data_IF_526278973263
#
_entry.id   IF_526278973263
#
_cell.length_a   1.000
_cell.length_b   1.000
_cell.length_c   1.000
_cell.angle_alpha   90.00
_cell.angle_beta   90.00
_cell.angle_gamma   90.00
#
_symmetry.space_group_name_H-M   'P 1'
#
loop_
_entity.id
_entity.type
_entity.pdbx_description
1 polymer ?
#
# COMPACT_ATOMS: atom_id res chain seq x y z
N UNK A 1 -31.07 11.79 -22.35
CA UNK A 1 -30.77 12.75 -21.31
C UNK A 1 -30.07 11.78 -20.50
N UNK A 2 -29.07 11.65 -20.01
CA UNK A 2 -28.18 10.35 -19.43
C UNK A 2 -27.28 11.27 -18.11
N UNK A 3 -27.50 11.35 -17.42
CA UNK A 3 -27.35 11.93 -15.82
C UNK A 3 -26.26 11.94 -15.17
N UNK A 4 -25.05 12.84 -15.35
CA UNK A 4 -24.11 12.79 -14.12
C UNK A 4 -22.89 11.84 -13.58
N UNK A 5 -23.05 10.39 -13.90
CA UNK A 5 -22.56 9.36 -13.78
C UNK A 5 -22.06 8.74 -14.68
N UNK A 6 -21.70 8.84 -15.70
CA UNK A 6 -21.58 8.05 -17.23
C UNK A 6 -20.81 6.77 -16.71
N UNK A 7 -20.69 5.42 -17.06
CA UNK A 7 -20.39 4.31 -16.60
C UNK A 7 -19.20 4.00 -15.53
N UNK A 8 -19.33 4.77 -14.15
CA UNK A 8 -18.58 4.37 -13.52
C UNK A 8 -18.83 3.58 -12.48
N UNK A 9 -17.79 2.65 -11.67
CA UNK A 9 -18.57 1.71 -10.99
C UNK A 9 -17.24 1.76 -9.48
N UNK A 10 -17.58 1.34 -8.75
CA UNK A 10 -16.90 1.44 -7.08
C UNK A 10 -15.97 -0.26 -7.55
N UNK A 11 -15.01 -0.43 -6.42
CA UNK A 11 -14.52 -1.68 -6.13
C UNK A 11 -13.72 -1.25 -4.69
N UNK A 12 -13.92 -2.37 -3.49
CA UNK A 12 -13.30 -2.69 -2.46
C UNK A 12 -12.47 -3.64 -2.82
N UNK A 13 -10.82 -3.12 -2.08
CA UNK A 13 -9.70 -4.62 -2.43
C UNK A 13 -9.43 -5.59 -3.21
N UNK A 14 -10.34 -4.76 -4.70
CA UNK A 14 -9.21 -5.05 -6.10
C UNK A 14 -8.05 -4.33 -5.91
N UNK A 15 -7.65 -5.14 -7.12
CA UNK A 15 -6.19 -4.89 -7.86
C UNK A 15 -6.20 -3.55 -8.67
N UNK A 16 -5.82 -2.68 -9.03
CA UNK A 16 -5.20 -2.40 -10.24
C UNK A 16 -4.05 -2.32 -11.55
N UNK A 17 -4.06 -2.63 -12.35
CA UNK A 17 -2.98 -3.17 -13.28
C UNK A 17 -2.87 -1.46 -13.59
N UNK A 18 -1.70 -1.12 -13.57
CA UNK A 18 -1.16 0.07 -14.10
C UNK A 18 -0.54 0.40 -15.00
N UNK A 19 0.10 -0.69 -15.39
CA UNK A 19 1.23 -0.89 -16.47
C UNK A 19 2.66 -1.53 -15.75
N UNK A 20 3.39 -1.89 -16.66
CA UNK A 20 4.93 -2.05 -16.18
C UNK A 20 5.59 -3.12 -15.22
N UNK A 21 3.99 -4.09 -15.18
CA UNK A 21 4.07 -5.08 -13.75
C UNK A 21 4.10 -4.71 -12.85
N UNK A 22 3.22 -3.35 -12.74
CA UNK A 22 2.57 -2.61 -11.44
C UNK A 22 1.38 -3.21 -10.83
N UNK A 23 0.87 -3.65 -9.99
CA UNK A 23 -0.20 -3.94 -9.47
C UNK A 23 -0.80 -3.72 -7.85
N UNK A 24 -1.17 -2.83 -7.90
CA UNK A 24 -1.20 -2.07 -6.44
C UNK A 24 -2.85 -2.48 -5.81
N UNK A 25 -3.41 -3.31 -4.91
CA UNK A 25 -4.56 -3.18 -4.36
C UNK A 25 -5.03 -1.96 -3.90
N UNK A 26 -6.01 -1.18 -4.12
CA UNK A 26 -6.49 -0.46 -3.26
C UNK A 26 -7.73 -0.71 -2.60
N UNK A 27 -7.83 0.21 -1.20
CA UNK A 27 -8.89 0.31 -0.28
C UNK A 27 -10.03 0.47 -0.59
N UNK A 28 -10.27 1.29 -2.08
CA UNK A 28 -11.84 1.90 -2.34
C UNK A 28 -10.67 2.51 -3.32
N UNK A 29 -11.48 2.22 -5.02
CA UNK A 29 -11.03 2.31 -5.52
C UNK A 29 -12.45 2.96 -6.98
N UNK A 30 -12.46 3.97 -7.49
CA UNK A 30 -13.62 4.16 -9.09
C UNK A 30 -13.30 4.34 -10.05
N UNK A 31 -13.63 3.71 -11.12
CA UNK A 31 -13.10 3.83 -12.26
C UNK A 31 -14.42 3.17 -13.19
N UNK A 32 -13.71 3.60 -14.84
CA UNK A 32 -15.15 3.22 -16.17
C UNK A 32 -15.33 1.63 -15.82
N UNK A 33 -16.76 1.02 -15.75
CA UNK A 33 -17.13 -0.26 -15.31
C UNK A 33 -16.58 -1.06 -17.23
N UNK A 34 -15.92 -0.28 -18.40
CA UNK A 34 -14.82 -1.30 -19.28
C UNK A 34 -13.80 -1.98 -18.84
N UNK A 35 -13.24 -0.80 -17.65
CA UNK A 35 -11.72 -0.94 -17.22
C UNK A 35 -12.27 -2.52 -16.41
N UNK A 36 -13.05 -3.27 -16.13
CA UNK A 36 -13.21 -4.34 -15.30
C UNK A 36 -12.82 -5.86 -15.73
N UNK A 37 -12.15 -6.48 -15.11
CA UNK A 37 -11.84 -7.69 -15.33
C UNK A 37 -12.17 -8.61 -14.04
N UNK A 38 -12.39 -10.14 -14.64
CA UNK A 38 -12.95 -10.92 -13.34
C UNK A 38 -12.50 -10.66 -11.95
N UNK A 39 -10.81 -10.79 -11.60
CA UNK A 39 -10.28 -10.03 -10.56
C UNK A 39 -9.33 -8.68 -10.27
N UNK A 40 -9.62 -7.97 -10.98
CA UNK A 40 -8.78 -6.75 -11.26
C UNK A 40 -9.47 -5.61 -11.97
N UNK A 41 -9.21 -4.61 -11.91
CA UNK A 41 -9.23 -3.31 -12.94
C UNK A 41 -8.27 -2.77 -13.68
N UNK A 42 -8.04 -2.95 -15.07
CA UNK A 42 -7.33 -2.65 -15.99
C UNK A 42 -7.33 -1.02 -16.40
N UNK A 43 -5.82 -0.63 -15.84
CA UNK A 43 -5.93 0.28 -16.92
C UNK A 43 -5.80 1.42 -15.13
N UNK A 44 -5.28 2.78 -15.19
CA UNK A 44 -5.44 3.87 -14.30
C UNK A 44 -6.56 3.71 -13.94
N UNK A 45 -7.38 3.63 -12.50
CA UNK A 45 -8.69 4.38 -11.75
C UNK A 45 -9.05 5.81 -12.28
N UNK A 46 -10.19 6.48 -11.95
CA UNK A 46 -10.47 7.62 -12.23
C UNK A 46 -10.01 8.14 -11.00
N UNK A 47 -10.05 7.13 -9.49
CA UNK A 47 -9.91 7.62 -8.10
C UNK A 47 -8.94 6.28 -7.87
N UNK A 48 -7.86 6.74 -6.71
CA UNK A 48 -7.69 5.32 -5.81
C UNK A 48 -7.71 5.83 -4.58
N UNK A 49 -8.35 5.31 -3.54
CA UNK A 49 -8.14 5.64 -1.85
C UNK A 49 -7.58 4.84 -1.59
N UNK A 50 -6.67 5.02 -0.25
CA UNK A 50 -5.98 4.20 0.28
C UNK A 50 -6.39 4.90 1.93
N UNK A 51 -6.64 3.77 2.90
CA UNK A 51 -6.69 4.46 4.40
C UNK A 51 -5.56 3.73 4.84
N UNK A 52 -4.61 4.60 5.27
CA UNK A 52 -3.42 4.36 6.07
C UNK A 52 -3.48 3.44 7.04
N UNK A 53 -2.18 2.41 6.87
CA UNK A 53 -1.95 2.05 8.57
C UNK A 53 -0.46 2.42 8.77
N UNK A 54 -0.24 2.11 10.47
CA UNK A 54 1.58 2.53 10.76
C UNK A 54 2.44 2.03 9.24
N UNK A 55 1.75 1.20 8.72
CA UNK A 55 2.74 0.41 8.15
C UNK A 55 2.54 0.73 6.09
N UNK A 56 1.61 0.95 5.97
CA UNK A 56 1.19 1.59 4.35
C UNK A 56 1.17 3.04 4.40
N UNK A 57 1.22 3.60 5.57
CA UNK A 57 1.09 5.35 5.62
C UNK A 57 2.63 6.07 4.43
N UNK A 58 3.67 5.57 5.41
CA UNK A 58 5.04 5.91 4.50
C UNK A 58 4.96 5.86 2.61
N UNK A 59 4.30 4.70 3.06
CA UNK A 59 4.17 4.17 1.11
C UNK A 59 2.95 4.86 0.40
N UNK A 60 1.52 4.97 1.23
CA UNK A 60 0.59 5.36 0.48
C UNK A 60 1.38 7.39 0.30
N UNK A 61 1.38 8.10 1.19
CA UNK A 61 1.92 9.14 0.85
C UNK A 61 3.18 9.36 -0.12
N UNK A 62 3.73 8.42 0.14
CA UNK A 62 5.16 8.49 -1.42
C UNK A 62 5.32 7.64 -2.58
N UNK A 63 5.61 6.28 -1.96
CA UNK A 63 6.39 5.17 -3.28
C UNK A 63 4.52 5.02 -4.18
N UNK A 64 3.36 5.03 -3.55
CA UNK A 64 2.16 4.69 -4.06
C UNK A 64 1.54 6.05 -4.76
N UNK A 65 1.76 6.89 -3.97
CA UNK A 65 1.40 8.46 -5.16
C UNK A 65 2.46 8.12 -5.79
N UNK A 66 3.69 8.16 -6.21
CA UNK A 66 4.16 8.22 -7.32
C UNK A 66 3.98 6.90 -8.37
N UNK A 67 3.54 5.73 -8.17
CA UNK A 67 3.46 5.05 -8.68
C UNK A 67 1.83 4.91 -9.28
N UNK A 68 0.94 5.80 -9.08
CA UNK A 68 -0.45 6.44 -9.53
C UNK A 68 -0.39 7.74 -10.18
N UNK A 69 0.75 8.02 -9.82
CA UNK A 69 0.91 9.57 -10.87
C UNK A 69 1.42 9.12 -11.69
N UNK A 70 2.56 8.36 -11.99
CA UNK A 70 3.33 7.66 -13.16
C UNK A 70 2.62 7.28 -14.15
N UNK A 71 1.33 6.65 -13.38
CA UNK A 71 0.18 5.66 -14.08
C UNK A 71 -0.72 6.65 -14.46
N UNK A 72 -0.75 7.85 -14.68
CA UNK A 72 -2.12 8.71 -15.14
C UNK A 72 -3.33 8.53 -14.19
N UNK A 73 -3.10 8.18 -13.07
CA UNK A 73 -4.51 8.11 -12.24
C UNK A 73 -4.70 9.53 -12.02
N UNK A 74 -6.13 10.08 -12.33
CA UNK A 74 -6.66 11.84 -11.99
C UNK A 74 -6.66 12.28 -10.69
N UNK A 75 -7.31 11.18 -9.81
CA UNK A 75 -7.43 11.69 -8.30
C UNK A 75 -6.70 10.81 -7.08
N UNK A 76 -6.16 10.63 -6.40
CA UNK A 76 -5.91 9.75 -5.27
C UNK A 76 -5.67 10.35 -3.95
N UNK A 77 -6.74 9.60 -3.38
CA UNK A 77 -7.02 10.05 -1.81
C UNK A 77 -5.93 9.00 -0.40
N UNK A 78 -5.32 9.47 0.60
CA UNK A 78 -5.03 8.85 1.21
C UNK A 78 -5.82 9.64 2.98
N UNK A 79 -6.66 8.26 3.18
CA UNK A 79 -7.10 8.38 4.46
C UNK A 79 -6.36 8.11 5.47
N UNK A 80 -5.93 9.47 6.02
CA UNK A 80 -4.68 9.28 7.55
C UNK A 80 -5.26 8.81 8.66
N UNK A 81 -5.55 7.78 9.44
CA UNK A 81 -5.86 7.72 10.54
C UNK A 81 -5.31 7.73 12.07
N UNK A 82 -5.37 8.49 12.95
CA UNK A 82 -3.80 8.58 13.68
C UNK A 82 -5.43 8.93 14.86
N UNK A 83 -5.01 7.90 15.94
CA UNK A 83 -6.25 7.70 17.29
C UNK A 83 -7.64 7.38 16.71
N UNK A 84 -8.29 8.64 17.20
CA UNK A 84 -9.61 8.99 17.29
C UNK A 84 -10.25 10.01 15.91
N UNK A 85 -8.74 10.27 15.31
CA UNK A 85 -8.92 11.15 14.37
C UNK A 85 -8.45 10.48 12.65
N UNK A 86 -9.29 11.60 11.97
CA UNK A 86 -8.66 11.37 10.50
C UNK A 86 -8.40 12.25 10.08
N UNK A 87 -7.31 12.44 8.80
CA UNK A 87 -7.16 13.11 8.06
C UNK A 87 -7.32 12.76 6.78
N UNK A 88 -7.92 13.57 5.48
CA UNK A 88 -7.87 13.05 4.27
C UNK A 88 -6.95 13.78 3.29
N UNK A 89 -5.76 13.50 2.87
CA UNK A 89 -4.99 13.82 1.68
C UNK A 89 -5.38 13.85 0.58
N UNK A 90 -6.05 14.98 -0.44
CA UNK A 90 -6.84 15.38 -1.92
C UNK A 90 -5.82 15.41 -2.25
N UNK A 91 -5.35 14.44 -3.40
CA UNK A 91 -3.97 14.43 -5.12
C UNK A 91 -5.08 14.98 -5.97
N UNK A 92 -4.74 15.91 -6.57
CA UNK A 92 -5.22 15.78 -8.29
C UNK A 92 -4.17 16.04 -9.27
N UNK A 93 -4.00 15.39 -10.46
CA UNK A 93 -3.28 14.73 -11.46
C UNK A 93 -3.28 16.57 -11.99
N UNK A 94 -2.22 16.71 -12.42
CA UNK A 94 -2.00 18.05 -13.13
C UNK A 94 -0.88 17.75 -14.23
N UNK A 95 -0.48 18.64 -15.29
CA UNK A 95 0.25 18.74 -16.21
C UNK A 95 1.70 18.56 -15.84
N UNK A 96 2.18 19.10 -14.49
CA UNK A 96 3.48 18.66 -14.17
C UNK A 96 3.37 18.21 -12.72
N UNK A 97 1.94 17.20 -12.64
CA UNK A 97 2.17 15.98 -11.40
C UNK A 97 1.30 15.85 -10.21
N UNK A 98 1.12 15.65 -9.36
CA UNK A 98 0.49 15.28 -8.27
C UNK A 98 0.21 16.52 -7.70
N UNK A 99 -0.46 17.29 -7.48
CA UNK A 99 -1.25 18.77 -6.38
C UNK A 99 -1.54 17.94 -5.21
N UNK A 100 -1.18 18.37 -4.08
CA UNK A 100 -2.31 18.01 -2.81
C UNK A 100 -3.07 19.20 -3.29
N UNK A 101 -4.56 18.98 -2.89
CA UNK A 101 -5.36 20.24 -3.62
C UNK A 101 -6.27 20.55 -2.17
N UNK A 102 -6.61 19.77 -1.35
CA UNK A 102 -7.12 20.04 0.08
C UNK A 102 -6.18 19.11 1.24
N UNK A 103 -5.88 19.35 2.57
CA UNK A 103 -5.60 18.27 3.24
C UNK A 103 -6.84 18.85 4.15
N UNK A 104 -7.90 17.71 4.47
CA UNK A 104 -8.94 17.74 5.81
C UNK A 104 -8.89 17.07 6.77
N UNK A 105 -8.99 18.07 8.06
CA UNK A 105 -8.83 17.56 8.95
C UNK A 105 -10.09 17.33 9.63
N UNK A 106 -10.14 17.25 11.46
CA UNK A 106 -11.42 17.46 11.96
C UNK A 106 -11.90 18.85 12.47
N UNK A 107 -13.02 18.55 11.77
CA UNK A 107 -13.83 20.14 11.81
C UNK A 107 -14.06 20.70 10.57
N UNK A 108 -13.37 19.93 9.85
CA UNK A 108 -13.46 20.89 8.18
C UNK A 108 -14.30 20.15 7.46
N UNK A 109 -14.62 20.52 6.30
CA UNK A 109 -15.26 20.61 5.20
C UNK A 109 -14.42 21.01 3.65
N UNK A 110 -14.76 19.89 2.58
CA UNK A 110 -14.42 20.00 1.42
C UNK A 110 -14.96 19.89 0.39
N UNK A 111 -15.32 20.68 -0.70
CA UNK A 111 -16.29 19.77 -1.68
C UNK A 111 -15.15 19.49 -2.71
N UNK A 112 -15.60 18.57 -3.57
CA UNK A 112 -14.70 17.89 -4.69
C UNK A 112 -15.45 17.78 -5.83
N UNK A 113 -15.10 17.78 -6.97
CA UNK A 113 -16.09 17.70 -8.47
C UNK A 113 -15.36 16.66 -8.89
N UNK A 114 -14.28 16.51 -9.04
CA UNK A 114 -13.95 15.17 -9.39
C UNK A 114 -13.44 13.99 -8.66
N UNK A 115 -13.62 13.05 -9.32
CA UNK A 115 -14.23 12.49 -10.35
C UNK A 115 -15.61 12.59 -9.89
N UNK A 116 -16.37 13.02 -8.79
CA UNK A 116 -17.76 13.48 -9.18
C UNK A 116 -18.23 13.69 -7.83
N UNK A 117 -19.36 15.12 -8.44
CA UNK A 117 -19.52 15.73 -6.83
C UNK A 117 -19.62 15.15 -5.53
N UNK A 118 -18.85 15.72 -4.71
CA UNK A 118 -18.77 15.05 -3.12
C UNK A 118 -18.29 15.83 -2.43
N UNK A 119 -19.10 16.18 -0.75
CA UNK A 119 -18.39 16.70 -0.11
C UNK A 119 -17.78 15.61 1.13
N UNK A 120 -16.57 16.18 1.71
CA UNK A 120 -15.78 15.01 2.54
C UNK A 120 -15.57 15.82 3.94
N UNK A 121 -16.29 15.17 4.81
CA UNK A 121 -16.23 15.35 6.60
C UNK A 121 -15.17 14.17 7.14
N UNK A 122 -14.53 14.39 7.65
CA UNK A 122 -13.27 13.06 8.14
C UNK A 122 -14.36 13.00 8.91
N UNK A 123 -15.15 13.56 9.98
CA UNK A 123 -16.20 12.75 11.34
C UNK A 123 -17.32 12.18 10.48
N UNK A 124 -17.56 12.53 9.38
CA UNK A 124 -19.08 11.33 9.01
C UNK A 124 -18.43 10.24 8.08
N UNK A 125 -16.80 9.97 8.06
CA UNK A 125 -16.58 8.56 7.91
C UNK A 125 -16.92 7.17 8.88
N UNK A 126 -16.42 7.75 10.11
CA UNK A 126 -17.15 7.08 11.40
C UNK A 126 -17.86 7.07 11.92
N UNK A 127 -19.44 7.69 11.73
CA UNK A 127 -20.37 7.73 11.80
C UNK A 127 -21.40 6.83 11.87
N UNK A 128 -22.03 6.32 13.13
CA UNK A 128 -22.00 5.19 13.06
C UNK A 128 -21.31 3.64 13.63
N UNK A 129 -19.93 3.78 13.38
CA UNK A 129 -19.19 3.22 13.62
C UNK A 129 -18.99 3.03 15.44
N UNK A 130 -18.63 2.06 15.92
CA UNK A 130 -18.11 1.66 17.55
C UNK A 130 -16.58 2.70 17.39
N UNK A 131 -16.56 3.43 18.14
CA UNK A 131 -14.64 4.14 18.53
C UNK A 131 -14.22 3.29 17.97
N UNK A 132 -13.08 3.42 17.20
CA UNK A 132 -12.24 2.60 16.60
C UNK A 132 -11.22 2.25 17.73
N UNK A 133 -11.50 1.05 18.00
CA UNK A 133 -10.50 0.68 19.09
C UNK A 133 -9.60 0.00 18.38
N UNK A 134 -8.22 0.63 17.94
CA UNK A 134 -7.11 0.45 18.02
C UNK A 134 -6.87 -1.07 18.56
N UNK A 135 -6.87 -1.67 17.92
CA UNK A 135 -6.11 -3.58 18.59
C UNK A 135 -5.16 -3.21 19.70
N UNK A 136 -6.06 -3.36 21.04
CA UNK A 136 -5.98 -3.15 21.93
C UNK A 136 -4.40 -3.48 22.24
N UNK A 137 -3.40 -2.41 22.33
CA UNK A 137 -2.06 -2.71 22.71
C UNK A 137 -1.91 -3.72 23.58
N UNK A 138 -1.80 -4.94 23.51
CA UNK A 138 -1.55 -6.40 24.86
C UNK A 138 -2.90 -6.59 24.29
N UNK A 139 -3.93 -6.76 23.29
CA UNK A 139 -5.43 -7.63 23.45
C UNK A 139 -5.26 -8.95 22.47
N UNK A 140 -3.90 -8.95 22.11
CA UNK A 140 -3.13 -10.09 22.06
C UNK A 140 -2.19 -10.23 22.81
N UNK A 141 -2.01 -10.98 23.91
CA UNK A 141 -0.90 -11.30 24.98
C UNK A 141 -0.06 -11.35 24.46
N UNK A 142 0.92 -10.24 23.88
CA UNK A 142 2.33 -10.28 23.80
C UNK A 142 2.47 -8.88 23.42
N UNK A 143 3.58 -8.08 24.72
CA UNK A 143 4.46 -6.85 24.76
C UNK A 143 5.56 -7.21 23.81
N UNK A 144 5.33 -8.01 22.59
CA UNK A 144 7.44 -8.55 22.19
C UNK A 144 6.53 -8.58 20.20
N UNK A 145 6.56 -7.43 19.75
CA UNK A 145 7.67 -7.45 18.79
C UNK A 145 8.74 -8.07 18.69
N UNK A 146 9.64 -9.27 18.55
CA UNK A 146 10.82 -9.66 18.48
C UNK A 146 11.57 -10.60 18.43
N UNK A 147 12.77 -11.38 18.89
CA UNK A 147 13.62 -12.29 17.88
C UNK A 147 13.31 -13.67 19.17
N UNK A 148 12.19 -13.73 19.59
CA UNK A 148 12.01 -14.59 20.14
C UNK A 148 11.26 -16.24 19.60
N UNK A 149 11.59 -16.70 18.67
CA UNK A 149 10.85 -18.34 18.29
C UNK A 149 10.79 -19.05 19.42
N UNK A 150 9.64 -19.14 19.84
CA UNK A 150 9.93 -20.74 20.54
C UNK A 150 10.44 -21.33 20.49
N UNK A 151 11.54 -22.04 21.82
CA UNK A 151 12.66 -23.00 21.51
C UNK A 151 11.77 -24.50 20.65
N UNK A 152 12.73 -25.18 19.71
CA UNK A 152 12.78 -26.22 19.19
C UNK A 152 11.60 -27.52 19.45
N UNK A 153 11.86 -27.17 21.17
CA UNK A 153 10.82 -28.02 22.17
C UNK A 153 9.34 -27.51 22.44
N UNK A 154 9.29 -26.22 22.11
CA UNK A 154 8.23 -25.28 22.38
C UNK A 154 6.85 -25.41 21.79
N UNK A 155 5.57 -25.56 21.86
CA UNK A 155 4.42 -25.05 21.11
C UNK A 155 4.99 -23.84 20.22
N UNK A 156 4.51 -23.94 18.96
CA UNK A 156 4.31 -22.44 17.97
C UNK A 156 2.72 -21.66 18.69
N UNK A 157 3.37 -20.41 19.01
CA UNK A 157 1.95 -19.58 19.14
C UNK A 157 1.37 -19.27 17.87
N UNK A 158 0.24 -19.27 17.76
CA UNK A 158 -0.89 -18.17 17.27
C UNK A 158 -0.06 -17.02 16.55
N UNK A 159 0.24 -16.34 17.93
CA UNK A 159 0.20 -14.99 17.64
C UNK A 159 2.06 -14.63 16.94
N UNK A 160 3.64 -15.61 17.44
CA UNK A 160 4.06 -15.58 17.01
C UNK A 160 4.01 -16.42 15.08
N UNK A 161 2.81 -16.80 14.66
CA UNK A 161 2.77 -17.85 13.07
C UNK A 161 2.67 -16.38 11.76
N UNK A 162 1.37 -15.54 13.24
CA UNK A 162 0.71 -14.80 12.11
C UNK A 162 1.52 -12.96 12.10
N UNK A 163 2.53 -13.58 12.88
CA UNK A 163 3.86 -12.06 13.06
C UNK A 163 4.95 -12.28 11.95
N UNK A 164 5.49 -13.39 11.44
CA UNK A 164 6.27 -13.83 10.62
C UNK A 164 6.30 -13.80 9.33
N UNK A 165 6.81 -13.76 8.40
CA UNK A 165 6.67 -13.86 7.17
C UNK A 165 6.49 -15.11 6.50
N UNK A 166 5.63 -15.69 5.61
CA UNK A 166 5.09 -14.73 4.97
C UNK A 166 3.77 -14.46 5.56
N UNK A 167 3.56 -15.43 6.57
CA UNK A 167 1.54 -15.34 6.82
C UNK A 167 1.52 -14.46 8.03
N UNK A 168 2.61 -13.40 8.32
CA UNK A 168 1.96 -12.25 8.68
C UNK A 168 2.37 -10.66 7.95
N UNK A 169 1.87 -11.11 6.65
CA UNK A 169 1.34 -10.03 5.76
C UNK A 169 0.65 -9.39 5.67
N UNK A 170 0.01 -8.02 5.75
CA UNK A 170 -0.74 -7.11 5.59
C UNK A 170 -1.23 -6.99 4.26
N UNK A 171 -0.59 -7.14 3.83
CA UNK A 171 -0.47 -6.56 1.98
C UNK A 171 0.16 -6.94 1.41
N UNK A 172 0.40 -7.25 0.18
CA UNK A 172 1.26 -7.72 -1.48
C UNK A 172 1.03 -6.62 -2.12
N UNK A 173 1.69 -6.20 -2.89
CA UNK A 173 1.60 -5.14 -4.18
C UNK A 173 2.66 -5.64 -5.00
N UNK A 174 2.59 -5.36 -6.25
CA UNK A 174 3.55 -5.55 -7.30
C UNK A 174 4.25 -4.66 -7.55
N UNK A 175 5.56 -3.84 -7.57
CA UNK A 175 5.96 -2.23 -7.99
C UNK A 175 6.98 -2.79 -8.88
N UNK A 176 6.72 -1.96 -10.26
CA UNK A 176 7.53 -2.23 -11.21
C UNK A 176 7.97 -3.84 -11.32
N UNK A 177 7.48 -5.00 -11.35
CA UNK A 177 8.01 -6.32 -11.22
C UNK A 177 8.05 -6.73 -9.82
N UNK A 178 8.76 -6.13 -8.65
CA UNK A 178 9.11 -6.45 -7.51
C UNK A 178 7.89 -6.63 -6.14
N UNK A 179 7.47 -7.70 -5.96
CA UNK A 179 6.95 -7.76 -5.05
C UNK A 179 7.25 -7.23 -3.43
N UNK A 180 6.68 -6.26 -3.00
CA UNK A 180 6.05 -5.41 -1.60
C UNK A 180 5.59 -6.21 -0.59
N UNK A 181 5.93 -6.80 0.29
CA UNK A 181 5.19 -7.08 1.61
C UNK A 181 5.08 -5.90 2.46
N UNK A 182 3.79 -5.87 3.17
CA UNK A 182 3.47 -4.68 4.21
C UNK A 182 3.75 -5.35 5.72
N UNK A 183 4.70 -5.10 6.91
CA UNK A 183 4.08 -5.74 8.10
C UNK A 183 5.52 -4.82 8.64
N UNK A 184 5.99 -5.82 9.64
CA UNK A 184 6.97 -5.43 10.75
C UNK A 184 7.76 -6.64 10.52
N UNK A 185 9.23 -6.34 10.31
CA UNK A 185 9.67 -7.41 9.52
C UNK A 185 10.89 -7.38 10.19
N UNK A 186 11.71 -8.28 10.51
CA UNK A 186 13.15 -8.29 10.74
C UNK A 186 13.96 -8.84 9.98
N UNK A 187 15.86 -8.96 10.47
CA UNK A 187 16.35 -9.73 9.35
C UNK A 187 16.62 -11.17 9.67
N UNK A 188 15.27 -11.88 9.82
CA UNK A 188 15.41 -13.19 9.84
C UNK A 188 14.48 -12.98 8.75
N UNK A 189 13.02 -12.64 8.48
CA UNK A 189 12.59 -12.53 8.08
C UNK A 189 13.07 -12.24 6.70
N UNK A 190 13.15 -11.29 6.60
CA UNK A 190 15.01 -11.12 5.72
C UNK A 190 15.28 -12.30 4.69
N UNK A 191 15.93 -13.12 5.61
CA UNK A 191 16.85 -14.43 5.54
C UNK A 191 16.03 -15.34 5.21
N UNK A 192 14.78 -15.44 5.94
CA UNK A 192 13.68 -16.23 5.16
C UNK A 192 13.20 -16.11 3.99
N UNK A 193 12.93 -14.77 3.52
CA UNK A 193 12.87 -14.39 2.23
C UNK A 193 14.01 -14.82 0.88
N UNK A 194 14.96 -14.47 1.72
CA UNK A 194 16.16 -14.65 0.98
C UNK A 194 16.37 -15.86 0.23
N UNK A 195 15.74 -17.01 1.49
CA UNK A 195 16.18 -18.71 0.66
C UNK A 195 14.62 -18.52 -0.05
N UNK A 196 13.28 -18.02 0.25
CA UNK A 196 12.23 -18.27 -0.82
C UNK A 196 12.46 -17.87 -1.90
N UNK A 197 13.28 -16.61 -2.32
CA UNK A 197 13.54 -15.90 -3.40
C UNK A 197 15.00 -15.78 -4.09
N UNK A 198 15.51 -17.07 -4.37
CA UNK A 198 17.06 -17.70 -4.77
C UNK A 198 17.76 -16.44 -5.68
N UNK A 199 18.70 -15.89 -5.54
CA UNK A 199 19.43 -14.67 -6.26
C UNK A 199 18.63 -13.31 -6.67
N UNK A 200 17.45 -13.15 -5.66
CA UNK A 200 16.95 -11.76 -5.29
C UNK A 200 17.86 -10.65 -4.60
N UNK A 201 17.63 -9.83 -4.32
CA UNK A 201 17.87 -8.77 -3.39
C UNK A 201 16.32 -8.96 -2.43
N UNK A 202 16.68 -8.70 -1.48
CA UNK A 202 15.90 -8.74 -0.54
C UNK A 202 16.26 -7.61 0.53
N UNK A 203 15.16 -6.32 0.21
CA UNK A 203 15.25 -5.12 1.03
C UNK A 203 14.64 -5.00 2.28
N UNK A 204 14.83 -4.35 2.90
CA UNK A 204 14.21 -4.28 4.50
C UNK A 204 13.92 -2.60 4.35
N UNK A 205 13.00 -1.92 4.27
CA UNK A 205 12.75 -0.22 4.01
C UNK A 205 12.44 0.33 5.10
N UNK A 206 12.15 0.04 6.61
CA UNK A 206 11.94 0.39 7.56
C UNK A 206 13.49 0.08 8.60
N UNK A 207 12.92 0.38 9.71
CA UNK A 207 13.78 -0.20 11.31
C UNK A 207 13.42 -1.10 11.40
N UNK A 208 14.15 -2.63 11.44
CA UNK A 208 13.81 -3.86 11.64
C UNK A 208 12.67 -4.04 13.17
N UNK A 209 11.60 -4.68 12.50
CA UNK A 209 10.25 -4.79 14.32
C UNK A 209 9.51 -3.47 13.77
N UNK A 210 9.68 -2.29 13.05
CA UNK A 210 8.66 -1.51 12.91
C UNK A 210 7.64 -1.46 11.79
N UNK A 211 6.62 -1.39 11.59
CA UNK A 211 5.79 -0.90 10.51
C UNK A 211 6.45 -0.95 9.32
N UNK A 212 6.36 -1.24 8.31
CA UNK A 212 7.14 -0.56 6.67
C UNK A 212 6.86 -1.57 5.59
N UNK A 213 7.91 -1.77 4.76
CA UNK A 213 8.12 -2.68 3.43
C UNK A 213 9.09 -3.68 3.62
N UNK A 214 9.09 -4.86 3.30
CA UNK A 214 10.51 -5.78 2.74
C UNK A 214 9.73 -5.49 0.68
N UNK A 215 11.01 -5.68 0.49
CA UNK A 215 10.75 -5.70 -0.95
C UNK A 215 11.87 -6.31 -1.75
N UNK A 216 10.92 -7.64 -2.71
CA UNK A 216 12.03 -8.04 -3.40
C UNK A 216 12.43 -8.03 -4.68
N UNK A 217 13.71 -7.39 -4.99
CA UNK A 217 14.33 -6.57 -6.06
C UNK A 217 14.96 -8.06 -6.75
N UNK A 218 14.93 -7.34 -7.87
CA UNK A 218 15.36 -8.02 -9.24
C UNK A 218 17.16 -8.05 -8.82
N UNK A 219 17.62 -9.40 -9.21
CA UNK A 219 19.59 -9.25 -8.79
C UNK A 219 19.87 -7.98 -9.69
N UNK A 220 20.83 -7.69 -8.91
CA UNK A 220 21.43 -6.60 -9.67
C UNK A 220 22.38 -7.18 -11.28
N UNK A 221 21.80 -6.36 -12.24
CA UNK A 221 22.74 -6.70 -13.19
C UNK A 221 23.55 -6.95 -13.21
N UNK A 222 24.11 -8.43 -13.48
CA UNK A 222 25.75 -8.94 -13.31
C UNK A 222 25.82 -7.21 -14.75
N UNK A 223 26.95 -6.45 -14.36
CA UNK A 223 27.93 -6.12 -15.30
C UNK A 223 28.85 -6.91 -15.80
N UNK A 224 28.70 -7.33 -17.14
CA UNK A 224 29.70 -8.41 -17.72
C UNK A 224 31.56 -7.65 -17.58
N UNK A 225 32.18 -7.81 -17.17
CA UNK A 225 33.25 -7.26 -17.51
C UNK A 225 33.51 -7.04 -18.57
N UNK A 226 33.59 -5.74 -19.09
CA UNK A 226 34.21 -5.18 -20.72
C UNK A 226 35.75 -5.77 -20.43
N UNK A 227 35.60 -7.16 -21.45
CA UNK A 227 37.03 -7.95 -22.44
C UNK A 227 37.60 -6.29 -22.42
N UNK A 228 39.08 -6.34 -22.07
CA UNK A 228 39.85 -5.45 -22.33
C UNK A 228 40.59 -5.81 -23.77
N UNK A 229 39.69 -5.01 -24.93
CA UNK A 229 40.14 -4.93 -26.17
C UNK A 229 41.96 -4.65 -26.29
N UNK A 230 42.39 -5.67 -25.76
CA UNK A 230 43.79 -5.89 -26.57
C UNK A 230 44.22 -5.05 -27.77
N UNK A 231 44.54 -3.75 -28.09
CA UNK A 231 45.32 -3.25 -29.01
C UNK A 231 46.76 -4.05 -29.62
N UNK A 232 46.80 -4.52 -30.17
CA UNK A 232 48.32 -5.18 -30.41
C UNK A 232 49.03 -3.96 -30.38
#
# INVERSE_FOLDING_TARGET
>A
MFAEYGDMATATEAAARLGDGTWVPSDLMVYCAGQRRESFVDGPPLLAVEVASEASRASDLGVKKALYEAAGVPCYWVVDIAGENARVHVFELTDDGYREVAVVGPGDTVRLTEPFKIEIRPEALFRGLPPWRAPVEGAHMARHNGPDLPAADEAFGIDSFLRRWPTGVEKVELHNGSPVFYGRWDERDVAIAQRAYPGRVIRLDQVPGRPGTMTVLPAAATTAPQAAVRLD
#
